data_IF_486623791960
#
_entry.id   IF_486623791960
#
_cell.length_a   1.000
_cell.length_b   1.000
_cell.length_c   1.000
_cell.angle_alpha   90.00
_cell.angle_beta   90.00
_cell.angle_gamma   90.00
#
_symmetry.space_group_name_H-M   'P 1'
#
loop_
_entity.id
_entity.type
_entity.pdbx_description
1 polymer ?
#
# COMPACT_ATOMS: atom_id res chain seq x y z
N UNK A 1 12.20 42.06 -56.64
CA UNK A 1 11.73 40.01 -56.77
C UNK A 1 12.66 39.06 -57.54
N UNK A 2 12.41 38.04 -57.36
CA UNK A 2 12.24 36.77 -56.22
C UNK A 2 13.20 35.67 -56.07
N UNK A 3 13.73 35.83 -54.35
CA UNK A 3 13.60 34.79 -53.67
C UNK A 3 14.24 33.43 -54.45
N UNK A 4 14.86 32.93 -54.18
CA UNK A 4 15.24 31.91 -52.75
C UNK A 4 16.41 31.38 -52.41
N UNK A 5 17.04 31.78 -51.02
CA UNK A 5 16.65 31.12 -49.98
C UNK A 5 17.16 29.97 -49.51
N UNK A 6 18.31 29.61 -49.44
CA UNK A 6 18.97 28.49 -48.56
C UNK A 6 19.50 28.75 -47.22
N UNK A 7 18.57 28.82 -45.89
CA UNK A 7 19.43 28.78 -44.82
C UNK A 7 20.23 27.52 -44.32
N UNK A 8 21.29 27.74 -44.26
CA UNK A 8 22.27 27.05 -43.30
C UNK A 8 22.12 27.26 -42.06
N UNK A 9 21.39 26.88 -41.19
CA UNK A 9 21.25 27.03 -40.18
C UNK A 9 22.21 26.00 -39.23
N UNK A 10 23.60 26.36 -38.94
CA UNK A 10 24.27 25.43 -37.84
C UNK A 10 23.89 25.00 -36.74
N UNK A 11 22.76 24.12 -36.74
CA UNK A 11 22.43 24.17 -35.05
C UNK A 11 23.01 22.84 -34.77
N UNK A 12 24.65 23.07 -33.51
CA UNK A 12 25.40 22.71 -32.95
C UNK A 12 24.15 22.46 -31.50
N UNK A 13 23.60 21.26 -31.71
CA UNK A 13 23.29 20.67 -30.84
C UNK A 13 24.19 20.69 -29.73
N UNK A 14 24.13 21.98 -29.22
CA UNK A 14 24.71 21.67 -27.61
C UNK A 14 23.35 21.26 -26.44
N UNK A 15 23.63 19.95 -26.43
CA UNK A 15 23.02 19.12 -25.16
C UNK A 15 23.91 19.96 -23.93
N UNK A 16 23.09 20.49 -23.47
CA UNK A 16 23.34 20.38 -21.83
C UNK A 16 23.15 18.85 -21.33
N UNK A 17 24.62 18.38 -21.05
CA UNK A 17 24.27 17.18 -20.50
C UNK A 17 23.31 17.69 -19.58
N UNK A 18 22.44 17.27 -19.12
CA UNK A 18 21.12 16.78 -18.08
C UNK A 18 22.21 16.07 -17.17
N UNK A 19 23.49 16.63 -16.40
CA UNK A 19 23.40 16.26 -14.82
C UNK A 19 22.27 16.24 -14.01
N UNK A 20 21.99 15.03 -14.40
CA UNK A 20 20.94 14.25 -13.79
C UNK A 20 21.61 14.26 -12.36
N UNK A 21 21.66 14.58 -11.57
CA UNK A 21 21.92 14.62 -9.81
C UNK A 21 20.76 13.85 -9.81
N UNK A 22 20.24 12.21 -10.24
CA UNK A 22 19.55 11.86 -9.13
C UNK A 22 20.60 11.94 -7.69
N UNK A 23 19.88 13.28 -7.25
CA UNK A 23 19.76 12.95 -6.01
C UNK A 23 18.69 11.93 -5.55
N UNK A 24 20.03 11.04 -4.47
CA UNK A 24 19.34 9.87 -4.00
C UNK A 24 18.01 10.34 -3.14
N UNK A 25 16.83 10.54 -3.64
CA UNK A 25 15.81 10.75 -2.70
C UNK A 25 16.38 10.05 -1.58
N UNK A 26 16.73 10.78 -0.63
CA UNK A 26 16.69 10.10 1.14
C UNK A 26 15.22 9.78 1.30
N UNK A 27 15.06 8.52 0.98
CA UNK A 27 13.90 7.91 1.99
C UNK A 27 14.09 8.46 3.42
N UNK A 28 14.14 9.48 3.39
CA UNK A 28 13.50 10.36 4.94
C UNK A 28 12.61 8.93 5.71
N UNK A 29 13.21 8.06 6.19
CA UNK A 29 12.28 7.31 6.92
C UNK A 29 11.95 8.25 7.87
N UNK A 30 10.67 9.26 7.45
CA UNK A 30 9.31 9.63 7.84
C UNK A 30 9.04 8.42 7.96
N UNK A 31 9.23 7.15 9.04
CA UNK A 31 8.42 6.33 9.74
C UNK A 31 7.10 7.23 9.95
N UNK A 32 6.31 7.12 9.37
CA UNK A 32 5.05 7.57 9.87
C UNK A 32 4.85 6.32 10.76
N UNK A 33 4.46 7.37 12.07
CA UNK A 33 3.90 6.36 13.24
C UNK A 33 2.73 5.75 13.01
N UNK A 34 2.44 5.16 12.30
CA UNK A 34 1.32 4.22 12.02
C UNK A 34 1.04 3.49 12.97
N UNK A 35 -0.51 3.42 13.26
CA UNK A 35 -0.65 2.48 13.92
C UNK A 35 -1.18 1.46 13.48
N UNK A 36 -0.69 -0.28 13.73
CA UNK A 36 -0.79 -0.90 12.71
C UNK A 36 -2.33 -1.41 13.02
N UNK A 37 -2.82 -0.69 13.76
CA UNK A 37 -4.18 -1.43 14.24
C UNK A 37 -5.00 -1.26 13.11
N UNK A 38 -4.57 0.25 12.57
CA UNK A 38 -5.17 0.59 11.31
C UNK A 38 -5.77 -0.32 10.11
N UNK A 39 -4.81 -1.52 10.14
CA UNK A 39 -4.97 -2.77 9.44
C UNK A 39 -5.71 -3.95 9.97
N UNK A 40 -6.38 -3.90 11.15
CA UNK A 40 -7.52 -4.64 11.67
C UNK A 40 -8.89 -4.67 10.86
N UNK A 41 -9.51 -5.74 11.06
CA UNK A 41 -10.83 -5.69 10.05
C UNK A 41 -11.89 -5.11 11.14
N UNK A 42 -12.42 -4.55 11.49
CA UNK A 42 -13.42 -4.24 11.75
C UNK A 42 -14.86 -5.77 11.82
N UNK A 43 -15.91 -6.16 13.24
CA UNK A 43 -16.37 -6.85 13.18
C UNK A 43 -16.87 -7.72 11.63
N UNK A 44 -16.70 -8.76 11.40
CA UNK A 44 -17.02 -9.43 10.11
C UNK A 44 -16.47 -8.93 8.76
N UNK A 45 -15.37 -7.92 8.69
CA UNK A 45 -14.81 -7.92 7.60
C UNK A 45 -12.80 -8.03 7.78
N UNK A 46 -12.30 -8.52 6.59
CA UNK A 46 -11.08 -9.09 6.70
C UNK A 46 -10.14 -7.79 7.28
N UNK A 47 -9.46 -8.29 7.84
CA UNK A 47 -7.87 -7.13 7.86
C UNK A 47 -7.02 -7.40 6.64
N UNK A 48 -6.43 -5.56 6.41
CA UNK A 48 -5.46 -5.71 5.57
C UNK A 48 -3.92 -6.44 5.52
N UNK A 49 -3.39 -6.23 4.18
CA UNK A 49 -2.29 -6.69 4.21
C UNK A 49 -1.34 -5.90 4.99
N UNK A 50 0.18 -6.41 5.20
CA UNK A 50 0.93 -5.65 5.95
C UNK A 50 1.61 -4.50 5.06
N UNK A 51 2.11 -3.21 5.50
CA UNK A 51 2.92 -2.29 4.68
C UNK A 51 4.42 -3.00 4.57
N UNK A 52 4.93 -2.87 3.46
CA UNK A 52 6.21 -2.73 3.26
C UNK A 52 6.96 -2.04 3.50
N UNK A 53 8.53 -1.62 4.12
CA UNK A 53 9.33 -1.03 4.21
C UNK A 53 8.88 -0.57 5.63
N UNK A 54 8.18 -1.02 6.97
CA UNK A 54 7.15 -0.27 7.61
C UNK A 54 7.32 -1.10 9.17
N UNK A 55 7.10 -0.77 10.44
CA UNK A 55 6.91 -1.69 11.34
C UNK A 55 5.61 -2.56 11.59
N UNK A 56 5.00 -1.79 10.71
CA UNK A 56 3.38 -2.71 10.09
C UNK A 56 3.65 -3.57 9.23
N UNK A 57 4.81 -4.88 8.76
CA UNK A 57 4.66 -5.72 7.84
C UNK A 57 4.32 -6.48 8.13
N UNK A 58 3.48 -6.36 9.15
CA UNK A 58 2.30 -7.83 9.36
C UNK A 58 1.31 -7.35 9.03
N UNK A 59 0.42 -8.85 8.37
CA UNK A 59 -1.45 -8.66 7.88
C UNK A 59 -1.86 -8.65 9.09
N UNK A 60 -2.86 -6.97 9.18
CA UNK A 60 -3.78 -7.15 10.42
C UNK A 60 -5.28 -8.39 10.59
N UNK A 61 -5.34 -8.19 11.93
CA UNK A 61 -6.36 -9.78 12.15
C UNK A 61 -7.70 -9.34 11.30
N UNK A 62 -8.45 -10.78 11.04
CA UNK A 62 -9.91 -10.36 10.91
C UNK A 62 -10.47 -9.94 12.32
N UNK A 63 -11.71 -9.38 11.66
CA UNK A 63 -12.46 -9.02 12.59
C UNK A 63 -13.64 -9.68 13.02
N UNK A 64 -13.97 -10.28 14.53
CA UNK A 64 -14.68 -11.14 14.80
C UNK A 64 -16.40 -11.06 14.51
N UNK A 65 -16.61 -11.52 14.29
CA UNK A 65 -18.25 -11.94 13.95
C UNK A 65 -19.51 -11.13 15.13
N UNK A 66 -20.19 -10.13 14.50
CA UNK A 66 -20.80 -9.32 15.92
C UNK A 66 -22.38 -10.33 15.52
N UNK A 67 -22.78 -10.29 15.13
CA UNK A 67 -24.45 -10.88 14.67
C UNK A 67 -24.09 -12.64 14.82
N UNK A 68 -25.16 -13.16 15.54
CA UNK A 68 -25.44 -14.46 15.54
C UNK A 68 -25.68 -15.26 14.05
N UNK A 69 -24.39 -15.92 13.66
CA UNK A 69 -24.26 -16.84 12.92
C UNK A 69 -23.72 -15.71 11.50
N UNK A 70 -22.90 -14.53 12.30
CA UNK A 70 -22.09 -14.21 10.98
C UNK A 70 -20.53 -14.50 11.22
N UNK A 71 -19.92 -15.09 10.25
CA UNK A 71 -18.39 -15.17 9.96
C UNK A 71 -17.55 -14.29 10.32
N UNK A 72 -16.35 -14.36 11.31
CA UNK A 72 -15.59 -13.54 11.27
C UNK A 72 -15.10 -13.08 9.81
N UNK A 73 -13.87 -12.03 9.95
CA UNK A 73 -12.96 -11.94 8.75
C UNK A 73 -11.50 -12.73 8.55
N UNK A 74 -11.53 -12.59 7.31
CA UNK A 74 -9.98 -13.32 7.44
C UNK A 74 -8.79 -12.17 7.78
N UNK A 75 -7.70 -12.93 8.12
CA UNK A 75 -6.13 -11.53 8.29
C UNK A 75 -5.91 -11.47 7.48
N UNK A 76 -5.36 -10.09 7.24
CA UNK A 76 -4.86 -9.92 6.00
C UNK A 76 -3.03 -10.61 5.92
N UNK A 77 -2.47 -10.52 4.73
CA UNK A 77 -1.12 -10.76 4.65
C UNK A 77 -0.07 -10.48 4.72
N UNK A 78 0.84 -11.15 5.03
CA UNK A 78 1.99 -9.94 5.39
C UNK A 78 2.83 -9.49 4.52
N UNK A 79 3.29 -7.96 4.84
CA UNK A 79 4.32 -7.74 3.43
C UNK A 79 5.68 -8.93 3.65
N UNK A 80 6.43 -8.19 2.47
CA UNK A 80 7.96 -8.63 2.43
C UNK A 80 8.56 -9.30 3.96
N UNK A 81 8.63 -9.90 4.30
CA UNK A 81 9.73 -10.53 5.61
C UNK A 81 8.32 -10.27 6.75
N UNK A 82 6.83 -10.19 6.54
CA UNK A 82 5.98 -9.95 8.23
C UNK A 82 5.58 -11.38 7.66
N UNK A 83 4.78 -11.60 8.60
CA UNK A 83 3.60 -12.77 9.01
C UNK A 83 2.26 -12.21 8.37
N UNK A 84 1.50 -13.07 7.78
CA UNK A 84 -0.01 -13.18 7.87
C UNK A 84 -0.93 -12.50 9.17
N UNK A 85 -1.62 -11.85 8.87
CA UNK A 85 -2.58 -11.93 10.29
C UNK A 85 -3.81 -13.06 10.49
N UNK A 86 -3.78 -12.80 11.91
CA UNK A 86 -5.12 -13.88 12.35
C UNK A 86 -6.35 -13.74 11.59
N UNK A 87 -7.32 -14.59 11.75
CA UNK A 87 -8.39 -14.97 11.20
C UNK A 87 -9.80 -14.19 12.60
N UNK A 88 -10.58 -13.88 12.13
CA UNK A 88 -11.72 -13.18 13.28
C UNK A 88 -11.96 -14.59 13.00
N UNK A 89 -12.78 -14.73 14.78
CA UNK A 89 -13.44 -15.83 15.49
C UNK A 89 -15.24 -15.28 14.75
N UNK A 90 -15.83 -16.26 14.07
CA UNK A 90 -17.35 -16.24 14.03
C UNK A 90 -18.40 -16.03 15.10
N UNK A 91 -19.47 -15.20 15.29
CA UNK A 91 -20.37 -14.77 16.31
C UNK A 91 -21.18 -16.40 16.83
N UNK A 92 -21.37 -16.35 18.27
CA UNK A 92 -22.30 -17.77 18.20
C UNK A 92 -23.68 -17.47 17.92
N UNK A 93 -23.74 -18.70 17.08
CA UNK A 93 -25.52 -19.10 16.72
C UNK A 93 -26.22 -18.62 17.64
N UNK A 94 -27.77 -17.89 17.08
CA UNK A 94 -28.67 -17.95 18.23
C UNK A 94 -29.37 -19.08 18.31
N UNK A 95 -29.31 -19.98 19.09
CA UNK A 95 -30.27 -21.28 19.60
C UNK A 95 -31.58 -20.89 20.00
N UNK A 96 -31.69 -20.50 19.75
CA UNK A 96 -33.52 -19.99 20.61
C UNK A 96 -34.31 -20.05 19.60
N UNK A 97 -34.21 -20.43 18.59
CA UNK A 97 -35.39 -21.20 18.13
C UNK A 97 -35.34 -22.48 17.61
N UNK A 98 -35.90 -22.99 19.04
CA UNK A 98 -36.81 -24.51 19.04
C UNK A 98 -38.31 -24.20 19.13
#
# INVERSE_FOLDING_TARGET
MRLRTAIIILSVLSFPFSLLHAEPESKNNDVKNIDCTTLDGKPGQNGKDGIPDSHCKDGGKGGDGKYPGQAGGHGGNGADGGNGGDGGNGADGDYTKS
#
